data_IF_969994198842
#
_entry.id   IF_969994198842
#
_cell.length_a   1.000
_cell.length_b   1.000
_cell.length_c   1.000
_cell.angle_alpha   90.00
_cell.angle_beta   90.00
_cell.angle_gamma   90.00
#
_symmetry.space_group_name_H-M   'P 1'
#
loop_
_entity.id
_entity.type
_entity.pdbx_description
1 polymer ?
#
# COMPACT_ATOMS: atom_id res chain seq x y z
N UNK A 1 26.35 -33.45 -25.37
CA UNK A 1 24.97 -34.44 -23.83
C UNK A 1 25.69 -32.94 -22.93
N UNK A 2 26.52 -33.14 -22.26
CA UNK A 2 26.64 -32.38 -20.90
C UNK A 2 26.47 -31.25 -21.53
N UNK A 3 26.77 -30.66 -22.40
CA UNK A 3 26.81 -28.88 -23.11
C UNK A 3 25.68 -28.06 -23.23
N UNK A 4 24.86 -29.59 -23.69
CA UNK A 4 23.37 -28.84 -24.03
C UNK A 4 22.54 -28.54 -22.34
N UNK A 5 23.06 -29.95 -21.34
CA UNK A 5 22.58 -29.79 -19.99
C UNK A 5 22.79 -28.43 -19.32
N UNK A 6 24.16 -28.21 -19.69
CA UNK A 6 24.40 -26.88 -18.83
C UNK A 6 24.05 -25.65 -19.45
N UNK A 7 23.80 -25.33 -20.69
CA UNK A 7 23.38 -24.50 -21.47
C UNK A 7 21.83 -24.07 -21.28
N UNK A 8 20.99 -25.74 -20.95
CA UNK A 8 19.68 -25.52 -20.30
C UNK A 8 19.40 -25.14 -19.02
N UNK A 9 20.12 -25.76 -18.30
CA UNK A 9 20.39 -25.07 -16.84
C UNK A 9 20.56 -23.64 -16.50
N UNK A 10 22.11 -23.18 -17.34
CA UNK A 10 21.95 -21.61 -17.28
C UNK A 10 20.75 -20.94 -18.15
N UNK A 11 20.08 -21.66 -18.88
CA UNK A 11 18.73 -20.87 -19.70
C UNK A 11 17.67 -20.47 -18.58
N UNK A 12 17.35 -21.42 -17.64
CA UNK A 12 16.74 -21.19 -16.69
C UNK A 12 17.05 -20.57 -15.38
N UNK A 13 17.99 -20.60 -15.21
CA UNK A 13 18.89 -19.71 -13.96
C UNK A 13 18.62 -17.96 -14.00
N UNK A 14 19.11 -18.35 -15.30
CA UNK A 14 19.61 -16.93 -16.26
C UNK A 14 18.67 -15.88 -17.11
N UNK A 15 17.74 -16.53 -17.33
CA UNK A 15 16.32 -15.95 -18.15
C UNK A 15 14.99 -16.35 -17.73
N UNK A 16 14.82 -17.42 -17.13
CA UNK A 16 13.38 -17.92 -16.85
C UNK A 16 12.92 -17.36 -15.47
N UNK A 17 13.51 -17.92 -14.62
CA UNK A 17 13.48 -17.55 -13.56
C UNK A 17 13.39 -15.99 -13.25
N UNK A 18 14.32 -14.88 -13.67
CA UNK A 18 14.58 -13.45 -13.69
C UNK A 18 12.61 -12.98 -14.02
N UNK A 19 12.25 -13.67 -14.86
CA UNK A 19 11.30 -13.56 -16.16
C UNK A 19 10.34 -13.27 -15.45
N UNK A 20 9.80 -14.21 -14.73
CA UNK A 20 9.19 -15.34 -14.00
C UNK A 20 8.46 -14.42 -12.97
N UNK A 21 9.86 -14.18 -12.09
CA UNK A 21 9.72 -13.49 -10.31
C UNK A 21 9.30 -11.75 -11.03
N UNK A 22 10.09 -11.20 -12.25
CA UNK A 22 9.45 -10.04 -12.64
C UNK A 22 8.00 -10.32 -13.00
N UNK A 23 7.19 -10.68 -13.62
CA UNK A 23 6.39 -11.34 -13.80
C UNK A 23 5.18 -11.26 -12.83
N UNK A 24 5.32 -12.01 -11.43
CA UNK A 24 4.76 -12.21 -10.53
C UNK A 24 4.47 -10.75 -9.71
N UNK A 25 5.38 -9.83 -9.97
CA UNK A 25 5.95 -8.97 -9.12
C UNK A 25 5.09 -7.97 -10.07
N UNK A 26 4.97 -7.51 -11.19
CA UNK A 26 4.06 -6.92 -11.98
C UNK A 26 2.99 -7.02 -11.54
N UNK A 27 2.32 -8.51 -11.65
CA UNK A 27 1.27 -8.91 -11.33
C UNK A 27 0.75 -8.06 -9.45
N UNK A 28 1.79 -8.59 -8.62
CA UNK A 28 0.99 -7.84 -7.61
C UNK A 28 0.93 -6.67 -7.21
N UNK A 29 1.93 -5.81 -8.25
CA UNK A 29 1.55 -4.33 -8.25
C UNK A 29 0.11 -3.76 -8.87
N UNK A 30 0.02 -4.32 -10.06
CA UNK A 30 -1.12 -4.36 -10.82
C UNK A 30 -2.43 -4.71 -9.44
N UNK A 31 -2.10 -6.06 -8.88
CA UNK A 31 -3.57 -6.30 -7.84
C UNK A 31 -3.70 -5.06 -6.91
N UNK A 32 -2.45 -4.65 -6.32
CA UNK A 32 -2.98 -3.48 -5.55
C UNK A 32 -2.96 -2.11 -5.78
N UNK A 33 -2.57 -1.74 -6.83
CA UNK A 33 -3.35 -0.37 -7.86
C UNK A 33 -4.77 -0.95 -7.59
N UNK A 34 -5.05 -2.02 -8.37
CA UNK A 34 -7.04 -2.17 -8.69
C UNK A 34 -7.47 -2.43 -7.04
N UNK A 35 -7.18 -2.88 -6.11
CA UNK A 35 -7.33 -2.60 -4.90
C UNK A 35 -7.30 -1.56 -4.24
N UNK A 36 -6.29 -0.52 -4.48
CA UNK A 36 -6.64 0.67 -3.98
C UNK A 36 -7.51 1.86 -4.77
N UNK A 37 -7.72 1.55 -6.17
CA UNK A 37 -8.60 2.14 -6.66
C UNK A 37 -10.40 1.88 -6.38
N UNK A 38 -10.28 0.76 -5.68
CA UNK A 38 -11.82 0.43 -5.41
C UNK A 38 -11.61 0.70 -3.86
N UNK A 39 -11.15 0.22 -3.06
CA UNK A 39 -10.92 1.23 -1.56
C UNK A 39 -11.75 3.10 -1.75
N UNK A 40 -10.34 3.57 -2.94
CA UNK A 40 -10.82 4.67 -3.08
C UNK A 40 -11.83 5.17 -3.51
N UNK A 41 -13.27 4.04 -4.53
CA UNK A 41 -14.49 4.21 -4.92
C UNK A 41 -15.11 4.36 -3.71
N UNK A 42 -14.43 3.87 -2.18
CA UNK A 42 -15.31 4.06 -0.85
C UNK A 42 -15.17 5.64 -0.75
N UNK A 43 -13.85 5.88 -0.14
CA UNK A 43 -14.31 7.57 -0.26
C UNK A 43 -15.22 8.27 -1.08
N UNK A 44 -15.05 8.10 -2.20
CA UNK A 44 -15.56 8.97 -3.16
C UNK A 44 -17.23 8.77 -2.85
N UNK A 45 -17.88 7.61 -2.68
CA UNK A 45 -19.35 7.11 -2.37
C UNK A 45 -19.31 8.30 -0.76
N UNK A 46 -18.80 8.12 -0.05
CA UNK A 46 -18.77 8.41 1.25
C UNK A 46 -18.70 10.40 0.99
N UNK A 47 -17.92 11.05 0.45
CA UNK A 47 -17.83 11.99 -0.39
C UNK A 47 -18.90 12.97 -1.32
N UNK A 48 -19.81 11.90 -1.73
CA UNK A 48 -20.86 12.18 -2.72
C UNK A 48 -22.00 12.52 -1.95
N UNK A 49 -22.12 11.60 -0.69
CA UNK A 49 -23.12 11.86 0.59
C UNK A 49 -23.13 13.32 1.39
N UNK A 50 -21.64 13.88 1.45
CA UNK A 50 -21.30 14.63 2.25
C UNK A 50 -21.62 16.18 1.11
N UNK A 51 -21.38 15.76 -0.15
CA UNK A 51 -22.34 17.10 -1.22
C UNK A 51 -23.25 16.79 -1.65
N UNK A 52 -24.22 15.96 -1.28
CA UNK A 52 -25.50 15.77 -1.34
C UNK A 52 -25.98 16.03 0.03
N UNK A 53 -25.34 16.79 0.79
CA UNK A 53 -26.26 17.35 1.90
C UNK A 53 -27.11 15.85 3.10
N UNK A 54 -26.36 14.57 2.51
CA UNK A 54 -27.13 13.44 3.81
C UNK A 54 -25.72 13.14 4.20
N UNK A 55 -24.54 13.50 4.57
CA UNK A 55 -24.02 13.52 5.84
C UNK A 55 -23.30 15.23 5.87
N UNK A 56 -22.51 15.09 7.13
CA UNK A 56 -21.90 16.23 7.64
C UNK A 56 -20.47 15.21 7.04
N UNK A 57 -19.29 16.46 6.84
CA UNK A 57 -18.09 16.08 6.22
C UNK A 57 -17.38 15.12 7.59
N UNK A 58 -17.50 15.26 8.71
CA UNK A 58 -17.26 14.84 9.56
C UNK A 58 -17.81 13.15 9.91
N UNK A 59 -18.83 12.77 9.95
CA UNK A 59 -20.29 12.03 9.29
C UNK A 59 -19.37 11.12 8.35
N UNK A 60 -19.49 11.89 7.03
CA UNK A 60 -18.38 10.61 5.66
C UNK A 60 -17.53 10.66 6.12
N UNK A 61 -16.26 11.24 6.54
CA UNK A 61 -15.27 10.47 7.08
C UNK A 61 -14.75 9.95 8.11
N UNK A 62 -15.74 9.79 9.14
CA UNK A 62 -15.67 8.78 10.06
C UNK A 62 -16.84 7.40 9.24
N UNK A 63 -17.37 7.52 8.89
CA UNK A 63 -17.80 6.07 8.26
C UNK A 63 -16.80 5.54 7.22
N UNK A 64 -16.62 6.50 6.31
CA UNK A 64 -15.72 6.34 5.35
C UNK A 64 -14.25 5.59 5.86
N UNK A 65 -13.64 6.07 6.88
CA UNK A 65 -12.54 5.50 8.20
C UNK A 65 -13.02 4.18 8.16
N UNK A 66 -13.71 4.04 9.18
CA UNK A 66 -14.78 2.47 9.25
C UNK A 66 -14.99 1.68 8.44
N UNK A 67 -15.32 2.00 7.28
CA UNK A 67 -15.15 1.11 6.29
C UNK A 67 -13.95 0.33 5.79
N UNK A 68 -13.06 1.14 5.41
CA UNK A 68 -11.53 1.36 4.90
C UNK A 68 -10.52 0.55 6.21
N UNK A 69 -10.99 0.77 7.38
CA UNK A 69 -10.09 -0.19 8.85
C UNK A 69 -10.39 -1.49 8.57
N UNK A 70 -11.97 -1.54 8.25
CA UNK A 70 -12.40 -3.18 8.09
C UNK A 70 -12.39 -4.56 6.85
N UNK A 71 -11.64 -3.38 5.86
CA UNK A 71 -11.01 -3.99 4.68
C UNK A 71 -9.56 -4.73 4.76
N UNK A 72 -9.89 -6.52 4.27
CA UNK A 72 -8.75 -7.24 4.74
C UNK A 72 -8.85 -7.98 2.99
N UNK A 73 -7.90 -8.19 2.60
CA UNK A 73 -6.98 -9.47 1.25
C UNK A 73 -5.80 -10.15 2.02
N UNK A 74 -5.84 -10.89 0.70
CA UNK A 74 -4.82 -12.04 1.02
C UNK A 74 -5.18 -13.27 1.56
N UNK A 75 -4.36 -14.31 1.12
CA UNK A 75 -4.71 -15.79 1.96
C UNK A 75 -5.38 -15.72 3.20
N UNK A 76 -4.04 -14.88 4.31
CA UNK A 76 -4.87 -15.25 5.61
C UNK A 76 -5.45 -14.12 6.27
N UNK A 77 -5.76 -12.93 5.05
CA UNK A 77 -7.01 -11.90 5.62
C UNK A 77 -6.22 -10.86 6.40
N UNK A 78 -5.05 -10.88 6.49
CA UNK A 78 -4.10 -9.74 7.52
C UNK A 78 -3.68 -8.67 6.41
N UNK A 79 -4.04 -8.89 5.06
CA UNK A 79 -3.36 -7.60 4.10
C UNK A 79 -4.46 -6.57 4.59
N UNK A 80 -3.94 -4.98 4.20
CA UNK A 80 -4.88 -3.79 4.74
C UNK A 80 -4.74 -2.72 3.98
N UNK A 81 -5.34 -1.48 4.72
CA UNK A 81 -5.39 -0.61 4.04
C UNK A 81 -4.95 0.82 5.26
N UNK A 82 -4.66 1.59 4.71
CA UNK A 82 -4.53 2.60 5.58
C UNK A 82 -4.53 4.20 4.92
N UNK A 83 -4.78 5.07 6.38
CA UNK A 83 -5.29 6.50 5.81
C UNK A 83 -4.23 7.48 5.90
N UNK A 84 -3.84 8.36 5.78
CA UNK A 84 -2.87 9.28 6.24
C UNK A 84 -3.34 10.71 5.55
N UNK A 85 -3.33 12.46 5.68
CA UNK A 85 -3.09 13.51 4.89
C UNK A 85 -2.42 13.90 4.34
N UNK A 86 -1.83 15.09 3.87
CA UNK A 86 -0.84 15.39 2.96
C UNK A 86 -0.13 16.20 3.71
N UNK A 87 -0.60 16.35 5.13
CA UNK A 87 0.66 16.97 6.29
C UNK A 87 1.13 15.89 7.22
N UNK A 88 1.87 14.74 6.48
CA UNK A 88 2.10 13.61 6.79
C UNK A 88 1.36 13.25 8.64
N UNK A 89 -0.02 13.28 8.76
CA UNK A 89 -0.66 12.59 9.77
C UNK A 89 -1.65 11.39 9.67
N UNK A 90 -1.26 10.59 10.47
CA UNK A 90 -2.24 9.47 10.13
C UNK A 90 -3.47 9.55 10.63
N UNK A 91 -4.00 9.27 9.55
CA UNK A 91 -5.39 9.32 9.57
C UNK A 91 -6.16 8.08 10.57
N UNK A 92 -5.75 6.39 9.51
CA UNK A 92 -5.94 5.74 10.27
C UNK A 92 -5.06 4.69 9.46
N UNK A 93 -4.58 3.77 10.85
CA UNK A 93 -3.70 2.38 10.57
C UNK A 93 -4.25 1.02 10.83
N UNK A 94 -4.74 -0.01 10.94
CA UNK A 94 -5.66 -0.61 11.24
C UNK A 94 -4.85 -1.66 12.47
N UNK A 95 -3.55 -1.48 12.41
CA UNK A 95 -2.46 -2.60 13.16
C UNK A 95 -1.52 -1.85 13.87
N UNK A 96 -1.49 -0.32 13.70
CA UNK A 96 -0.36 0.88 13.98
C UNK A 96 -1.21 2.16 14.66
N UNK A 97 -2.74 1.99 15.52
CA UNK A 97 -3.47 2.14 16.24
C UNK A 97 -2.71 3.43 16.88
N UNK A 98 -1.58 3.14 17.28
CA UNK A 98 -0.60 4.19 18.13
C UNK A 98 -0.19 5.59 17.48
N UNK A 99 -0.37 5.22 16.12
CA UNK A 99 -0.16 6.46 14.88
C UNK A 99 -1.03 7.28 15.22
N UNK A 100 -2.32 6.63 15.13
CA UNK A 100 -3.53 7.10 14.41
C UNK A 100 -3.95 8.91 15.13
N UNK A 101 -4.01 9.88 14.31
CA UNK A 101 -3.71 11.14 15.02
C UNK A 101 -2.95 11.73 14.92
N UNK A 102 -1.71 10.94 14.66
CA UNK A 102 0.11 12.05 15.36
C UNK A 102 0.27 12.05 13.86
N UNK A 103 1.65 13.33 14.04
CA UNK A 103 2.12 13.45 12.88
C UNK A 103 3.39 12.31 12.95
N UNK A 104 3.26 11.75 11.39
CA UNK A 104 4.11 10.95 11.22
C UNK A 104 5.60 11.49 10.26
N UNK A 105 5.58 12.69 10.20
CA UNK A 105 6.54 13.51 9.38
C UNK A 105 7.73 13.07 9.48
N UNK A 106 7.87 12.98 10.89
CA UNK A 106 9.43 12.82 11.23
C UNK A 106 9.53 11.32 11.27
N UNK A 107 9.11 10.32 11.10
CA UNK A 107 9.16 8.52 11.00
C UNK A 107 9.83 8.34 9.75
N UNK A 108 10.87 7.50 10.30
CA UNK A 108 11.80 6.95 9.57
C UNK A 108 11.69 5.27 9.43
N UNK A 109 11.94 4.38 8.24
CA UNK A 109 12.45 3.65 7.96
C UNK A 109 14.08 2.64 8.88
N UNK A 110 14.26 1.91 8.78
CA UNK A 110 15.42 1.59 9.11
C UNK A 110 16.49 1.89 8.49
N UNK A 111 16.12 2.13 6.94
CA UNK A 111 16.89 2.45 6.14
C UNK A 111 17.20 4.32 6.15
N UNK A 112 16.62 4.82 7.19
CA UNK A 112 16.12 6.51 7.24
C UNK A 112 15.53 7.20 5.81
N UNK A 113 14.73 6.18 5.27
CA UNK A 113 13.51 6.59 4.36
C UNK A 113 12.42 7.31 5.26
N UNK A 114 12.12 8.37 4.79
CA UNK A 114 11.44 9.28 5.30
C UNK A 114 9.48 8.55 4.76
N UNK A 115 9.31 7.41 5.49
CA UNK A 115 8.10 6.75 4.47
C UNK A 115 6.55 7.69 4.22
N UNK A 116 6.48 8.25 4.69
CA UNK A 116 4.85 9.14 4.70
C UNK A 116 5.14 10.65 4.07
N UNK A 117 6.44 11.07 4.08
CA UNK A 117 6.81 11.74 3.42
C UNK A 117 6.41 11.62 1.70
N UNK A 118 7.31 10.82 1.66
CA UNK A 118 7.62 9.74 0.02
C UNK A 118 6.70 9.44 -0.21
N UNK A 119 4.96 9.24 0.29
CA UNK A 119 3.57 8.78 -0.33
C UNK A 119 3.40 10.35 -0.37
N UNK A 120 3.46 11.23 -0.06
CA UNK A 120 3.26 12.87 0.00
C UNK A 120 3.61 13.46 -1.36
N UNK A 121 5.33 13.21 -1.38
CA UNK A 121 5.58 13.37 -2.57
C UNK A 121 4.97 13.00 -4.06
N UNK A 122 5.10 11.44 -3.93
CA UNK A 122 4.27 10.78 -5.06
C UNK A 122 3.12 10.99 -5.11
N UNK A 123 2.44 11.47 -4.44
CA UNK A 123 0.83 11.95 -4.90
C UNK A 123 0.91 13.08 -5.30
N UNK A 124 1.93 14.26 -4.60
CA UNK A 124 2.17 16.04 -5.23
C UNK A 124 2.81 15.54 -6.83
N UNK A 125 3.42 14.62 -7.05
CA UNK A 125 4.14 14.46 -8.24
C UNK A 125 3.54 13.90 -9.55
N UNK A 126 2.66 12.90 -9.21
CA UNK A 126 1.41 12.38 -10.09
C UNK A 126 -0.05 11.49 -9.74
N UNK A 127 -0.69 12.23 -8.74
CA UNK A 127 -1.78 11.73 -8.05
C UNK A 127 -1.53 10.56 -7.54
N UNK A 128 -1.01 9.76 -7.83
CA UNK A 128 -0.81 8.30 -7.17
C UNK A 128 0.75 7.52 -8.17
N UNK A 129 1.06 6.32 -7.34
CA UNK A 129 1.86 5.50 -7.54
C UNK A 129 2.68 4.75 -6.79
N UNK A 130 3.52 4.32 -6.93
CA UNK A 130 4.30 3.20 -6.41
C UNK A 130 5.76 3.96 -5.06
N UNK A 131 5.78 3.41 -3.62
CA UNK A 131 6.88 3.62 -2.87
C UNK A 131 7.28 2.19 -2.27
N UNK A 132 8.39 1.75 -2.24
CA UNK A 132 9.16 0.70 -1.41
C UNK A 132 9.67 1.40 -0.49
N UNK A 133 9.78 0.76 0.95
CA UNK A 133 10.19 0.71 2.36
C UNK A 133 10.37 -0.30 3.04
N UNK A 134 10.81 -0.20 4.43
CA UNK A 134 10.94 -1.02 5.64
C UNK A 134 9.68 -1.31 6.07
N UNK A 135 8.32 -2.06 6.49
CA UNK A 135 7.92 -1.82 7.48
C UNK A 135 7.56 -2.86 8.73
N UNK A 136 6.93 -3.43 8.85
CA UNK A 136 6.22 -4.06 10.09
C UNK A 136 5.28 -5.07 9.54
N UNK A 137 5.82 -6.30 9.58
CA UNK A 137 4.59 -7.35 8.90
C UNK A 137 3.61 -7.64 9.19
N UNK A 138 2.51 -7.06 8.54
CA UNK A 138 0.92 -7.20 8.84
C UNK A 138 0.98 -6.57 10.44
N UNK A 139 0.65 -7.83 11.54
CA UNK A 139 0.18 -7.12 12.73
C UNK A 139 1.20 -8.15 13.79
N UNK A 140 2.46 -8.58 13.26
CA UNK A 140 3.56 -8.50 13.83
C UNK A 140 4.83 -7.21 13.65
N UNK A 141 4.74 -6.87 14.87
CA UNK A 141 5.62 -5.13 14.87
C UNK A 141 7.04 -5.68 15.10
N UNK A 142 7.35 -6.67 15.79
CA UNK A 142 8.50 -7.15 15.96
C UNK A 142 9.52 -7.89 14.48
N UNK A 143 8.80 -7.99 13.60
CA UNK A 143 9.04 -8.87 11.76
C UNK A 143 9.06 -7.33 11.36
N UNK A 144 10.01 -6.93 10.65
CA UNK A 144 10.46 -5.98 9.88
C UNK A 144 10.65 -6.03 8.11
N UNK A 145 10.06 -5.99 7.39
CA UNK A 145 10.06 -6.66 6.09
C UNK A 145 10.24 -5.67 4.61
N UNK A 146 10.60 -5.97 3.88
CA UNK A 146 10.87 -4.81 2.60
C UNK A 146 9.13 -4.85 2.11
N UNK A 147 8.23 -3.47 1.63
CA UNK A 147 7.18 -3.29 0.79
C UNK A 147 7.28 -2.77 0.05
N UNK A 148 6.35 -2.69 -1.00
CA UNK A 148 6.12 -1.85 -2.13
C UNK A 148 4.55 -1.70 -1.84
N UNK A 149 3.97 -0.41 -1.81
CA UNK A 149 2.64 0.21 -1.78
C UNK A 149 2.46 1.01 -2.75
N UNK A 150 1.25 0.79 -3.48
CA UNK A 150 0.49 1.95 -4.47
C UNK A 150 -0.36 2.86 -3.42
N UNK A 151 -0.19 3.85 -3.57
CA UNK A 151 -1.04 5.26 -2.81
C UNK A 151 -1.64 6.36 -3.85
N UNK A 152 -2.32 6.35 -3.45
CA UNK A 152 -3.49 7.22 -4.13
C UNK A 152 -4.23 8.74 -3.65
N UNK A 153 -4.02 9.96 -3.98
CA UNK A 153 -4.49 11.03 -3.54
C UNK A 153 -6.36 11.24 -3.67
N UNK A 154 -6.88 11.60 -2.24
CA UNK A 154 -8.18 11.73 -2.17
C UNK A 154 -8.04 13.28 -2.26
N UNK A 155 -8.26 14.11 -2.85
CA UNK A 155 -8.49 15.57 -3.11
C UNK A 155 -9.67 16.35 -2.36
N UNK A 156 -10.44 15.75 -2.38
CA UNK A 156 -11.80 16.17 -1.17
C UNK A 156 -11.73 16.55 -0.44
N UNK A 157 -10.77 15.51 0.47
CA UNK A 157 -10.45 15.21 1.75
C UNK A 157 -9.13 16.04 2.25
N UNK A 158 -7.94 16.17 1.03
CA UNK A 158 -6.96 16.41 1.66
C UNK A 158 -5.95 14.82 1.85
N UNK A 159 -6.84 13.45 1.68
CA UNK A 159 -6.21 11.96 1.95
C UNK A 159 -5.56 11.48 1.15
N UNK A 160 -4.35 10.53 1.97
CA UNK A 160 -4.22 9.38 0.85
C UNK A 160 -4.59 8.14 1.59
N UNK A 161 -5.08 7.29 0.50
CA UNK A 161 -5.46 5.87 0.63
C UNK A 161 -4.17 4.91 0.15
N UNK A 162 -3.63 4.33 0.81
CA UNK A 162 -2.06 2.91 0.49
C UNK A 162 -3.09 1.68 0.68
N UNK A 163 -2.32 0.88 0.21
CA UNK A 163 -2.09 -0.66 0.55
C UNK A 163 -0.72 -1.45 -0.17
N UNK A 164 -0.06 -2.07 0.60
CA UNK A 164 0.98 -2.57 0.12
C UNK A 164 1.23 -4.38 -0.34
N UNK A 165 2.29 -4.94 -1.12
CA UNK A 165 2.59 -6.10 -0.87
C UNK A 165 4.15 -6.04 -0.15
N UNK A 166 4.24 -7.42 0.53
CA UNK A 166 5.67 -7.86 1.28
C UNK A 166 6.51 -8.36 -0.14
N UNK A 167 7.31 -7.89 -0.26
CA UNK A 167 8.78 -8.68 -1.44
C UNK A 167 8.71 -10.31 -1.13
N UNK A 168 8.90 -10.36 0.04
CA UNK A 168 9.19 -11.85 0.81
C UNK A 168 8.00 -12.84 0.22
N UNK A 169 6.32 -11.82 -0.10
CA UNK A 169 5.34 -13.07 -0.59
C UNK A 169 5.19 -13.09 -1.67
N UNK A 170 6.04 -12.42 -2.90
CA UNK A 170 6.48 -12.41 -4.35
C UNK A 170 7.21 -13.59 -3.82
N UNK A 171 8.30 -13.77 -3.29
CA UNK A 171 9.63 -14.80 -3.71
C UNK A 171 9.15 -16.08 -2.78
N UNK A 172 8.19 -16.52 -2.27
CA UNK A 172 7.78 -17.37 -1.61
C UNK A 172 5.97 -18.41 -2.28
N UNK A 173 5.74 -18.11 -2.95
CA UNK A 173 4.76 -18.75 -3.76
C UNK A 173 5.50 -19.30 -5.39
#
# INVERSE_FOLDING_TARGET
TLLAILLFITAIFAVILPAFERSLLDRKREMIRELTNSAWSILLGYERDERAGRLTRAEAQARAIASIESLRYGNDRKDYFWLQDMQPRMIMHPYRKDLNGQDVSGFRDPRGAAIFQEFVAVVRRSQEGYAQYVWQWKDNPSRLEPKESYVKGFAPWGWIIGTGIYIEDVNGE
#
